data_IF_705194909623
#
_entry.id   IF_705194909623
#
_cell.length_a   1.000
_cell.length_b   1.000
_cell.length_c   1.000
_cell.angle_alpha   90.00
_cell.angle_beta   90.00
_cell.angle_gamma   90.00
#
_symmetry.space_group_name_H-M   'P 1'
#
loop_
_entity.id
_entity.type
_entity.pdbx_description
1 polymer ?
#
# COMPACT_ATOMS: atom_id res chain seq x y z
N UNK A 1 -58.45 -45.04 18.09
CA UNK A 1 -56.99 -45.97 16.90
C UNK A 1 -56.19 -45.04 16.88
N UNK A 2 -55.42 -46.21 17.42
CA UNK A 2 -53.67 -45.67 17.62
C UNK A 2 -53.09 -46.11 15.61
N UNK A 3 -52.10 -45.29 15.04
CA UNK A 3 -50.75 -45.46 14.85
C UNK A 3 -50.27 -44.34 13.94
N UNK A 4 -49.61 -43.54 14.60
CA UNK A 4 -48.87 -42.94 13.74
C UNK A 4 -47.81 -43.78 12.93
N UNK A 5 -47.70 -44.17 11.66
CA UNK A 5 -46.55 -44.82 10.98
C UNK A 5 -46.28 -44.07 10.36
N UNK A 6 -45.40 -42.99 10.75
CA UNK A 6 -44.33 -42.18 10.01
C UNK A 6 -43.14 -42.92 9.24
N UNK A 7 -43.69 -43.13 8.39
CA UNK A 7 -42.41 -43.88 7.40
C UNK A 7 -41.34 -43.26 7.40
N UNK A 8 -40.65 -44.13 8.10
CA UNK A 8 -39.19 -43.22 8.24
C UNK A 8 -38.02 -43.43 7.05
N UNK A 9 -38.66 -41.96 6.36
CA UNK A 9 -37.37 -41.72 5.31
C UNK A 9 -36.39 -41.36 6.04
N UNK A 10 -35.53 -42.98 6.40
CA UNK A 10 -33.96 -42.38 6.16
C UNK A 10 -33.26 -41.24 5.43
N UNK A 11 -33.49 -39.83 5.53
CA UNK A 11 -32.59 -39.30 4.84
C UNK A 11 -31.28 -39.48 5.52
N UNK A 12 -30.52 -40.28 4.64
CA UNK A 12 -29.15 -40.47 4.57
C UNK A 12 -28.25 -38.96 4.42
N UNK A 13 -28.64 -37.85 5.20
CA UNK A 13 -28.03 -36.62 4.82
C UNK A 13 -26.58 -37.10 4.91
N UNK A 14 -25.57 -37.46 3.62
CA UNK A 14 -24.80 -37.25 2.79
C UNK A 14 -23.99 -35.58 3.68
N UNK A 15 -23.77 -35.71 5.02
CA UNK A 15 -23.35 -34.45 5.30
C UNK A 15 -22.45 -33.75 4.42
N UNK A 16 -22.34 -33.11 3.58
CA UNK A 16 -22.14 -32.38 2.76
C UNK A 16 -21.37 -31.26 3.34
N UNK A 17 -20.03 -30.48 3.64
CA UNK A 17 -19.90 -29.69 3.78
C UNK A 17 -20.17 -29.05 4.45
N UNK A 18 -20.90 -28.40 5.22
CA UNK A 18 -21.61 -27.41 5.37
C UNK A 18 -20.79 -26.14 5.41
N UNK A 19 -21.36 -25.11 5.16
CA UNK A 19 -20.59 -23.65 5.45
C UNK A 19 -20.14 -23.03 6.81
N UNK A 20 -18.71 -23.11 7.21
CA UNK A 20 -18.82 -21.95 8.23
C UNK A 20 -19.69 -20.77 8.65
N UNK A 21 -20.01 -21.38 9.86
CA UNK A 21 -20.70 -20.01 10.32
C UNK A 21 -20.45 -19.36 11.14
N UNK A 22 -20.59 -18.78 11.60
CA UNK A 22 -20.52 -17.35 12.96
C UNK A 22 -20.20 -17.99 14.09
N UNK A 23 -19.23 -18.35 14.80
CA UNK A 23 -19.21 -19.04 16.03
C UNK A 23 -18.50 -20.04 15.71
N UNK A 24 -18.22 -21.11 14.55
CA UNK A 24 -17.66 -22.10 14.31
C UNK A 24 -15.89 -21.98 14.59
N UNK A 25 -15.72 -20.21 14.43
CA UNK A 25 -13.84 -19.88 14.57
C UNK A 25 -14.08 -19.40 16.28
N UNK A 26 -12.93 -20.06 17.06
CA UNK A 26 -12.45 -18.89 18.11
C UNK A 26 -11.91 -17.08 17.93
N UNK A 27 -11.93 -16.84 16.25
CA UNK A 27 -11.79 -15.41 15.98
C UNK A 27 -12.75 -14.76 15.83
N UNK A 28 -13.39 -13.67 16.37
CA UNK A 28 -14.35 -12.97 16.25
C UNK A 28 -13.41 -11.83 15.54
N UNK A 29 -14.46 -11.61 14.17
CA UNK A 29 -14.34 -10.90 12.59
C UNK A 29 -13.91 -9.31 13.73
N UNK A 30 -12.98 -8.50 13.07
CA UNK A 30 -12.69 -7.10 13.70
C UNK A 30 -13.09 -6.40 12.45
N UNK A 31 -14.28 -5.87 12.12
CA UNK A 31 -14.84 -5.31 11.06
C UNK A 31 -13.89 -3.76 10.47
N UNK A 32 -13.03 -3.70 11.36
CA UNK A 32 -12.01 -2.78 11.01
C UNK A 32 -10.65 -2.52 10.95
N UNK A 33 -10.49 -4.49 10.78
CA UNK A 33 -9.31 -4.59 10.23
C UNK A 33 -9.28 -5.50 9.09
N UNK A 34 -11.04 -5.26 8.46
CA UNK A 34 -10.98 -6.10 7.42
C UNK A 34 -11.20 -4.71 6.00
N UNK A 35 -10.14 -5.07 5.40
CA UNK A 35 -9.94 -4.18 4.25
C UNK A 35 -10.92 -3.81 3.19
N UNK A 36 -11.63 -5.15 2.63
CA UNK A 36 -12.78 -5.17 1.94
C UNK A 36 -14.56 -4.29 3.11
N UNK A 37 -14.58 -4.25 3.96
CA UNK A 37 -15.24 -3.45 4.93
C UNK A 37 -14.67 -1.72 4.85
N UNK A 38 -13.07 -1.70 5.53
CA UNK A 38 -12.69 -0.41 5.17
C UNK A 38 -13.01 0.48 3.51
N UNK A 39 -12.86 -0.01 2.58
CA UNK A 39 -13.31 0.71 1.40
C UNK A 39 -14.66 0.76 1.38
N UNK A 40 -15.44 -0.10 1.56
CA UNK A 40 -17.16 -0.32 1.22
C UNK A 40 -17.74 0.94 2.09
N UNK A 41 -17.19 1.45 3.52
CA UNK A 41 -17.32 2.29 4.62
C UNK A 41 -16.78 3.85 4.12
N UNK A 42 -15.40 4.01 3.30
CA UNK A 42 -15.18 4.65 2.60
C UNK A 42 -16.18 5.49 1.38
N UNK A 43 -16.65 4.28 0.38
CA UNK A 43 -17.65 4.64 -0.65
C UNK A 43 -19.14 5.32 0.07
N UNK A 44 -19.57 4.97 1.21
CA UNK A 44 -20.96 5.13 1.74
C UNK A 44 -20.16 6.49 2.11
N UNK A 45 -19.12 7.22 2.88
CA UNK A 45 -18.69 8.23 3.27
C UNK A 45 -18.52 9.26 2.34
N UNK A 46 -18.16 8.84 0.62
CA UNK A 46 -18.11 9.72 0.01
C UNK A 46 -19.69 9.90 -0.63
N UNK A 47 -20.31 8.57 -0.55
CA UNK A 47 -22.17 9.32 -1.32
C UNK A 47 -22.39 10.25 -0.17
N UNK A 48 -22.53 10.20 1.12
CA UNK A 48 -22.99 10.84 2.01
C UNK A 48 -22.52 12.31 1.89
N UNK A 49 -21.41 12.69 1.30
CA UNK A 49 -21.18 13.92 0.99
C UNK A 49 -19.17 14.32 1.71
N UNK A 50 -18.58 12.96 2.39
CA UNK A 50 -17.63 13.86 2.77
C UNK A 50 -16.33 13.92 1.55
N UNK A 51 -15.30 15.00 1.99
CA UNK A 51 -13.94 15.44 1.26
C UNK A 51 -13.67 14.33 0.82
N UNK A 52 -13.09 13.45 -0.43
CA UNK A 52 -11.60 13.07 -0.12
C UNK A 52 -10.47 13.50 0.75
N UNK A 53 -10.44 14.93 0.67
CA UNK A 53 -9.04 15.09 1.28
C UNK A 53 -9.08 15.11 2.84
N UNK A 54 -10.68 14.72 3.29
CA UNK A 54 -11.09 14.38 4.91
C UNK A 54 -10.71 13.07 4.89
N UNK A 55 -11.06 12.21 3.55
CA UNK A 55 -10.85 10.61 3.69
C UNK A 55 -9.32 10.08 3.41
N UNK A 56 -8.61 10.99 2.98
CA UNK A 56 -7.39 10.73 2.75
C UNK A 56 -6.79 11.98 2.74
N UNK A 57 -6.19 11.83 4.17
CA UNK A 57 -5.31 13.22 4.68
C UNK A 57 -3.85 13.01 3.70
N UNK A 58 -3.21 14.32 3.56
CA UNK A 58 -1.96 13.64 2.98
C UNK A 58 -0.60 13.11 3.89
N UNK A 59 -0.59 12.19 3.28
CA UNK A 59 0.39 11.52 3.88
C UNK A 59 1.58 11.78 3.35
N UNK A 60 2.79 11.85 4.77
CA UNK A 60 3.95 12.12 4.41
C UNK A 60 4.95 11.28 3.79
N UNK A 61 4.45 10.41 2.79
CA UNK A 61 5.04 9.89 1.88
C UNK A 61 5.19 10.68 0.76
N UNK A 62 6.56 11.52 0.44
CA UNK A 62 6.75 12.23 -0.43
C UNK A 62 5.71 12.03 -1.33
N UNK A 63 5.89 13.48 -2.34
CA UNK A 63 5.28 13.37 -3.78
C UNK A 63 4.86 12.45 -4.64
N UNK A 64 4.02 12.55 -5.18
CA UNK A 64 3.85 11.16 -6.00
C UNK A 64 4.66 11.23 -7.58
N UNK A 65 5.04 10.69 -7.49
CA UNK A 65 6.11 10.77 -8.59
C UNK A 65 5.80 10.53 -9.97
N UNK A 66 4.56 10.79 -10.30
CA UNK A 66 3.49 10.96 -11.26
C UNK A 66 3.54 12.10 -11.59
N UNK A 67 3.42 13.30 -10.57
CA UNK A 67 3.44 14.68 -9.81
C UNK A 67 4.65 15.70 -11.09
N UNK A 68 3.72 15.90 -11.54
CA UNK A 68 4.11 17.22 -12.88
C UNK A 68 5.02 18.62 -12.01
N UNK A 69 6.34 18.61 -12.08
CA UNK A 69 6.87 19.85 -11.48
C UNK A 69 6.17 20.97 -11.15
N UNK A 70 6.29 22.02 -10.37
CA UNK A 70 5.74 23.26 -10.43
C UNK A 70 6.74 23.90 -10.82
N UNK A 71 6.30 25.37 -11.49
CA UNK A 71 7.25 26.34 -11.18
C UNK A 71 7.88 26.93 -10.05
N UNK A 72 7.25 26.81 -8.60
CA UNK A 72 7.73 26.47 -7.36
C UNK A 72 8.52 26.22 -7.05
N UNK A 73 9.38 24.87 -7.36
CA UNK A 73 9.81 23.73 -6.96
C UNK A 73 11.42 24.08 -7.48
N UNK A 74 11.68 24.96 -8.42
CA UNK A 74 12.80 25.40 -8.19
C UNK A 74 13.57 26.76 -7.38
N UNK A 75 14.82 25.77 -7.10
CA UNK A 75 15.49 26.77 -6.06
C UNK A 75 15.93 27.89 -6.19
N UNK A 76 15.71 29.69 -5.74
CA UNK A 76 15.97 30.90 -5.95
C UNK A 76 17.38 30.57 -6.29
N UNK A 77 18.10 31.68 -7.45
CA UNK A 77 19.26 31.42 -7.99
C UNK A 77 20.40 32.26 -6.69
N UNK A 78 19.74 33.04 -5.82
CA UNK A 78 20.41 33.60 -4.61
C UNK A 78 20.68 32.61 -3.96
N UNK A 79 19.92 31.19 -3.67
CA UNK A 79 19.99 30.16 -2.73
C UNK A 79 20.82 29.00 -3.39
N UNK A 80 21.55 29.04 -4.62
CA UNK A 80 22.03 28.13 -4.90
C UNK A 80 23.25 28.38 -4.59
N UNK A 81 23.97 27.48 -4.32
CA UNK A 81 25.52 27.69 -3.69
C UNK A 81 26.35 27.78 -5.13
N UNK A 82 27.33 29.14 -5.07
CA UNK A 82 27.98 29.19 -6.39
C UNK A 82 28.99 27.63 -6.97
N UNK A 83 28.90 27.56 -8.14
CA UNK A 83 29.73 26.64 -8.86
C UNK A 83 30.97 26.07 -8.19
N UNK A 84 31.50 27.43 -8.20
CA UNK A 84 33.18 27.23 -7.77
C UNK A 84 33.20 26.75 -5.91
N UNK A 85 31.90 26.81 -5.29
CA UNK A 85 32.06 26.68 -3.77
C UNK A 85 31.55 24.37 -3.75
N UNK A 86 30.89 24.32 -5.11
CA UNK A 86 30.23 23.01 -5.55
C UNK A 86 31.67 21.91 -5.76
N UNK A 87 31.51 21.02 -5.23
CA UNK A 87 32.72 19.40 -5.47
C UNK A 87 32.55 19.48 -7.20
N UNK A 88 33.74 19.38 -7.45
CA UNK A 88 34.36 19.20 -9.75
C UNK A 88 33.30 18.18 -9.74
N UNK A 89 32.64 17.42 -9.32
CA UNK A 89 31.87 16.28 -9.64
C UNK A 89 30.41 16.49 -9.48
N UNK A 90 30.14 17.44 -8.82
CA UNK A 90 28.32 17.46 -8.56
C UNK A 90 27.77 17.98 -9.85
N UNK A 91 28.35 18.81 -10.91
CA UNK A 91 27.65 19.19 -12.01
C UNK A 91 27.87 18.29 -13.39
N UNK A 92 28.62 17.38 -13.14
CA UNK A 92 29.15 16.71 -13.97
C UNK A 92 28.27 15.68 -14.38
N UNK A 93 27.77 15.00 -15.71
CA UNK A 93 27.47 13.80 -16.33
C UNK A 93 27.61 12.38 -15.66
N UNK A 94 26.97 11.66 -15.03
CA UNK A 94 27.42 10.35 -14.19
C UNK A 94 28.51 9.78 -14.75
N UNK A 95 28.32 9.96 -16.16
CA UNK A 95 28.62 9.22 -17.12
C UNK A 95 30.27 9.49 -17.12
N UNK A 96 30.37 10.90 -17.14
CA UNK A 96 31.55 11.51 -17.24
C UNK A 96 32.46 12.34 -15.75
N UNK A 97 31.79 12.31 -15.32
CA UNK A 97 32.55 11.96 -13.57
C UNK A 97 33.82 11.00 -13.56
N UNK A 98 35.21 11.50 -13.57
CA UNK A 98 36.04 10.70 -13.42
C UNK A 98 35.76 9.43 -12.45
N UNK A 99 36.23 8.34 -12.65
CA UNK A 99 35.50 6.91 -11.39
C UNK A 99 37.16 7.05 -10.51
N UNK A 100 38.26 7.73 -11.46
CA UNK A 100 39.76 6.93 -10.60
C UNK A 100 39.62 5.54 -11.51
N UNK A 101 40.90 5.33 -11.56
CA UNK A 101 41.62 4.09 -12.30
C UNK A 101 40.80 2.67 -11.65
N UNK A 102 40.38 2.96 -10.47
CA UNK A 102 39.85 1.82 -9.34
C UNK A 102 38.59 1.59 -9.48
N UNK A 103 38.22 2.88 -9.76
CA UNK A 103 36.63 2.25 -9.70
C UNK A 103 35.70 2.55 -8.28
N UNK A 104 35.97 3.45 -7.32
CA UNK A 104 36.00 3.63 -6.29
C UNK A 104 34.38 3.67 -5.87
N UNK A 105 34.03 2.30 -5.47
CA UNK A 105 32.45 2.47 -5.86
C UNK A 105 32.42 0.97 -5.81
N UNK A 106 32.57 0.03 -6.44
CA UNK A 106 32.83 -1.53 -6.66
C UNK A 106 32.98 -2.28 -5.77
N UNK A 107 32.00 -2.05 -4.34
CA UNK A 107 32.53 -3.07 -3.54
C UNK A 107 32.71 -4.60 -4.18
N UNK A 108 33.66 -5.23 -4.09
CA UNK A 108 33.86 -6.60 -4.37
C UNK A 108 32.53 -7.93 -3.79
N UNK A 109 31.78 -8.67 -4.10
CA UNK A 109 30.88 -9.23 -3.56
C UNK A 109 32.03 -9.98 -1.97
N UNK A 110 33.47 -10.15 -2.25
CA UNK A 110 33.81 -10.71 -1.49
C UNK A 110 34.11 -9.53 -0.39
N UNK A 111 33.70 -8.17 -0.74
CA UNK A 111 34.03 -7.15 0.57
C UNK A 111 32.64 -7.64 1.28
N UNK A 112 31.78 -8.02 1.29
CA UNK A 112 30.85 -9.05 2.61
C UNK A 112 31.01 -9.60 3.48
#
# INVERSE_FOLDING_TARGET
MSDTNRDSIAETEEAGIQPLRDGDTSIEPDPAADPAQAEWEETIALDEGASPEDLHPATATGDDPAQIPSDTDEIPAEDRVADWQQPETQGLDPEIADLGEEGEGDLAPEDY
#
